data_IF_923025073327
#
_entry.id   IF_923025073327
#
_cell.length_a   1.000
_cell.length_b   1.000
_cell.length_c   1.000
_cell.angle_alpha   90.00
_cell.angle_beta   90.00
_cell.angle_gamma   90.00
#
_symmetry.space_group_name_H-M   'P 1'
#
loop_
_entity.id
_entity.type
_entity.pdbx_description
1 polymer ?
#
# COMPACT_ATOMS: atom_id res chain seq x y z
N UNK A 1 -5.59 17.99 -2.10
CA UNK A 1 -5.93 19.41 -1.71
C UNK A 1 -5.29 19.90 -0.81
N UNK A 2 -6.25 19.32 0.80
CA UNK A 2 -5.12 20.58 1.97
C UNK A 2 -4.13 19.99 2.23
N UNK A 3 -3.93 18.27 2.29
CA UNK A 3 -2.27 17.59 2.72
C UNK A 3 -1.50 18.33 1.64
N UNK A 4 -1.95 18.84 0.50
CA UNK A 4 -0.43 19.52 -0.48
C UNK A 4 -0.17 20.61 -0.55
N UNK A 5 -0.77 21.22 0.86
CA UNK A 5 -0.35 22.58 1.00
C UNK A 5 0.59 22.47 2.10
N UNK A 6 1.11 21.43 2.65
CA UNK A 6 1.64 21.31 4.10
C UNK A 6 3.44 20.30 3.68
N UNK A 7 2.94 19.01 2.55
CA UNK A 7 4.02 18.29 2.24
C UNK A 7 3.21 17.84 0.81
N UNK A 8 4.09 17.33 -0.08
CA UNK A 8 3.87 16.65 -1.28
C UNK A 8 3.49 14.73 -1.06
N UNK A 9 2.17 14.86 -2.04
CA UNK A 9 1.26 13.80 -1.60
C UNK A 9 1.24 13.13 -2.88
N UNK A 10 1.26 11.54 -2.08
CA UNK A 10 0.64 10.20 -3.77
C UNK A 10 -0.55 9.73 -2.61
N UNK A 11 -1.31 9.15 -3.34
CA UNK A 11 -2.63 8.49 -3.27
C UNK A 11 -2.59 7.27 -4.17
N UNK A 12 -3.22 6.48 -3.68
CA UNK A 12 -3.95 5.08 -4.78
C UNK A 12 -5.21 4.85 -4.18
N UNK A 13 -5.58 4.16 -5.18
CA UNK A 13 -6.92 3.53 -5.15
C UNK A 13 -7.15 2.35 -4.22
N UNK A 14 -8.08 2.20 -3.26
CA UNK A 14 -8.21 1.00 -2.36
C UNK A 14 -9.25 0.34 -3.16
N UNK A 15 -9.96 -1.04 -2.34
CA UNK A 15 -11.05 -2.20 -2.88
C UNK A 15 -12.12 -1.30 -2.85
N UNK A 16 -12.64 -0.20 -1.98
CA UNK A 16 -13.42 0.64 -1.79
C UNK A 16 -14.01 1.74 -2.90
N UNK A 17 -12.50 2.34 -2.88
CA UNK A 17 -12.50 3.38 -4.71
C UNK A 17 -13.52 2.66 -5.64
N UNK A 18 -13.34 1.21 -5.91
CA UNK A 18 -13.54 0.49 -7.07
C UNK A 18 -15.34 0.61 -7.19
N UNK A 19 -16.03 0.72 -8.20
CA UNK A 19 -17.36 0.73 -8.60
C UNK A 19 -17.51 -1.21 -9.15
N UNK A 20 -16.81 -1.93 -8.65
CA UNK A 20 -16.72 -2.95 -9.68
C UNK A 20 -18.02 -3.36 -10.52
N UNK A 21 -19.40 -3.43 -9.75
CA UNK A 21 -20.62 -3.53 -10.35
C UNK A 21 -20.63 -2.81 -11.80
N UNK A 22 -20.46 -1.89 -11.87
CA UNK A 22 -20.35 -1.51 -13.33
C UNK A 22 -19.46 -2.53 -14.60
N UNK A 23 -18.56 -3.14 -13.71
CA UNK A 23 -17.53 -3.94 -14.73
C UNK A 23 -17.62 -5.25 -14.44
N UNK A 24 -18.20 -6.33 -13.88
CA UNK A 24 -17.65 -7.62 -12.96
C UNK A 24 -17.46 -8.48 -13.91
N UNK A 25 -15.97 -8.91 -14.11
CA UNK A 25 -14.95 -9.72 -14.65
C UNK A 25 -14.78 -9.08 -16.29
N UNK A 26 -14.76 -7.79 -15.93
CA UNK A 26 -14.50 -6.95 -16.76
C UNK A 26 -15.23 -6.98 -18.11
N UNK A 27 -16.68 -7.17 -18.39
CA UNK A 27 -17.90 -7.46 -19.15
C UNK A 27 -18.62 -6.36 -18.95
N UNK A 28 -18.42 -5.32 -18.44
CA UNK A 28 -19.23 -3.83 -18.83
C UNK A 28 -18.21 -2.88 -18.94
N UNK A 29 -18.52 -1.35 -18.20
CA UNK A 29 -18.14 -0.18 -18.35
C UNK A 29 -16.53 -0.25 -17.52
N UNK A 30 -15.06 -0.55 -17.93
CA UNK A 30 -14.43 -0.62 -17.32
C UNK A 30 -13.79 1.17 -17.01
N UNK A 31 -14.05 1.68 -17.95
CA UNK A 31 -13.61 3.23 -17.72
C UNK A 31 -14.43 3.90 -16.35
N UNK A 32 -15.42 2.91 -16.06
CA UNK A 32 -16.53 3.87 -14.91
C UNK A 32 -15.67 3.10 -13.46
N UNK A 33 -14.81 2.18 -13.43
CA UNK A 33 -14.26 1.22 -12.30
C UNK A 33 -13.85 1.88 -11.16
N UNK A 34 -13.26 3.31 -11.81
CA UNK A 34 -12.94 4.29 -10.60
C UNK A 34 -13.28 5.49 -10.74
N UNK A 35 -14.31 5.53 -11.56
CA UNK A 35 -15.04 7.42 -11.49
C UNK A 35 -15.39 7.81 -10.33
N UNK A 36 -15.17 7.31 -8.93
CA UNK A 36 -15.72 8.31 -8.00
C UNK A 36 -14.16 8.99 -7.32
N UNK A 37 -13.31 7.98 -7.73
CA UNK A 37 -11.57 7.94 -7.30
C UNK A 37 -11.14 9.18 -8.37
N UNK A 38 -11.19 8.80 -9.51
CA UNK A 38 -10.97 9.78 -10.55
C UNK A 38 -11.38 11.33 -10.24
N UNK A 39 -13.46 11.25 -9.95
CA UNK A 39 -13.70 12.52 -9.60
C UNK A 39 -13.59 13.33 -8.13
N UNK A 40 -12.81 12.72 -7.54
CA UNK A 40 -12.82 13.51 -6.03
C UNK A 40 -11.77 13.45 -5.57
N UNK A 41 -10.44 12.65 -6.13
CA UNK A 41 -8.93 12.13 -5.96
C UNK A 41 -8.19 12.81 -6.52
N UNK A 42 -7.89 11.97 -7.68
CA UNK A 42 -6.96 11.90 -8.57
C UNK A 42 -7.15 11.42 -9.76
N UNK A 43 -7.05 12.20 -10.92
CA UNK A 43 -7.57 11.14 -12.67
C UNK A 43 -5.46 10.08 -12.69
N UNK A 44 -4.80 10.24 -11.49
CA UNK A 44 -3.62 9.03 -11.77
C UNK A 44 -4.02 8.46 -10.61
N UNK A 45 -3.89 7.16 -10.94
CA UNK A 45 -3.77 6.24 -10.44
C UNK A 45 -2.74 5.44 -9.60
N UNK A 46 -1.63 5.46 -10.50
CA UNK A 46 -0.60 4.88 -10.41
C UNK A 46 0.76 5.67 -10.19
N UNK A 47 0.31 6.85 -9.01
CA UNK A 47 1.85 8.12 -9.40
C UNK A 47 2.69 7.98 -9.11
N UNK A 48 4.03 8.38 -9.17
CA UNK A 48 5.30 8.54 -9.43
C UNK A 48 5.42 9.83 -8.59
N UNK A 49 5.87 9.56 -7.15
CA UNK A 49 6.52 10.96 -6.56
C UNK A 49 8.17 10.88 -6.09
N UNK A 50 9.01 11.88 -6.66
CA UNK A 50 10.33 11.60 -6.25
C UNK A 50 10.66 12.71 -5.58
N UNK A 51 11.25 12.55 -4.42
CA UNK A 51 11.85 13.56 -3.34
C UNK A 51 13.62 13.43 -3.09
N UNK A 52 14.08 14.57 -2.68
CA UNK A 52 15.69 14.26 -2.16
C UNK A 52 15.37 12.55 -1.32
N UNK A 53 16.23 11.89 -1.51
CA UNK A 53 16.49 10.38 -0.96
C UNK A 53 15.25 9.63 -1.08
N UNK A 54 14.01 9.62 -1.72
CA UNK A 54 13.75 8.52 -2.18
C UNK A 54 12.65 8.44 -3.47
N UNK A 55 12.55 7.40 -4.50
CA UNK A 55 11.41 7.63 -5.11
C UNK A 55 10.38 6.42 -4.81
N UNK A 56 8.99 7.00 -4.56
CA UNK A 56 7.60 6.42 -4.11
C UNK A 56 6.81 6.11 -5.38
N UNK A 57 6.77 4.96 -5.37
CA UNK A 57 5.75 4.82 -6.91
C UNK A 57 4.19 4.29 -6.27
N UNK A 58 3.21 4.79 -6.62
CA UNK A 58 1.65 4.02 -6.72
C UNK A 58 1.61 3.25 -6.97
N UNK A 59 1.32 2.08 -6.74
CA UNK A 59 0.59 0.48 -7.64
C UNK A 59 -0.73 0.70 -7.38
N UNK A 60 -1.79 0.46 -8.36
CA UNK A 60 -3.23 -0.27 -7.62
C UNK A 60 -3.15 -1.45 -7.67
N UNK A 61 -3.50 -1.78 -6.82
CA UNK A 61 -4.05 -3.50 -6.83
C UNK A 61 -5.62 -3.92 -6.45
N UNK A 62 -6.36 -2.75 -6.80
CA UNK A 62 -7.66 -2.37 -6.32
C UNK A 62 -8.34 -2.58 -7.59
N UNK A 63 -9.17 -3.73 -8.11
CA UNK A 63 -9.37 -3.79 -9.79
C UNK A 63 -11.13 -4.67 -9.24
N UNK A 64 -11.45 -5.08 -8.16
CA UNK A 64 -12.97 -5.08 -8.09
C UNK A 64 -13.14 -7.10 -8.16
N UNK A 65 -13.70 -7.31 -8.96
CA UNK A 65 -13.99 -8.50 -9.37
C UNK A 65 -13.25 -9.24 -10.96
N UNK A 66 -12.85 -9.72 -10.77
CA UNK A 66 -11.78 -10.10 -12.45
C UNK A 66 -11.38 -11.67 -11.96
N UNK A 67 -10.85 -12.56 -13.19
CA UNK A 67 -11.09 -13.93 -13.34
C UNK A 67 -9.47 -14.15 -11.77
N UNK A 68 -8.59 -13.35 -12.05
CA UNK A 68 -7.47 -13.30 -11.23
C UNK A 68 -7.89 -12.99 -9.49
N UNK A 69 -8.91 -12.46 -9.52
CA UNK A 69 -9.04 -12.03 -8.20
C UNK A 69 -10.48 -12.86 -7.31
N UNK A 70 -11.05 -13.78 -8.18
CA UNK A 70 -12.05 -14.79 -7.98
C UNK A 70 -11.51 -15.53 -6.52
N UNK A 71 -12.12 -15.89 -5.45
CA UNK A 71 -12.11 -16.70 -4.64
C UNK A 71 -13.22 -17.70 -4.38
N UNK A 72 -13.14 -18.94 -3.80
CA UNK A 72 -13.88 -19.69 -3.33
C UNK A 72 -15.03 -19.44 -1.87
N UNK A 73 -14.55 -17.97 -1.63
CA UNK A 73 -15.14 -17.41 -0.42
C UNK A 73 -16.29 -16.63 -1.13
N UNK A 74 -17.21 -16.62 -0.61
CA UNK A 74 -18.09 -15.20 -0.94
C UNK A 74 -17.98 -13.70 -0.87
N UNK A 75 -17.56 -13.87 0.95
CA UNK A 75 -17.11 -12.77 1.81
C UNK A 75 -15.67 -12.06 1.36
N UNK A 76 -15.06 -12.84 0.37
CA UNK A 76 -14.02 -12.15 -0.32
C UNK A 76 -13.73 -11.73 -1.67
N UNK A 77 -15.25 -11.71 -2.65
CA UNK A 77 -15.43 -11.31 -3.51
C UNK A 77 -15.30 -9.47 -3.47
N UNK A 78 -14.67 -9.17 -4.33
CA UNK A 78 -14.57 -7.63 -4.66
C UNK A 78 -13.39 -7.40 -3.66
N UNK A 79 -12.91 -7.92 -3.11
CA UNK A 79 -11.93 -7.18 -1.76
C UNK A 79 -10.63 -7.50 -2.15
N UNK A 80 -10.30 -8.65 -3.10
CA UNK A 80 -9.00 -9.22 -2.74
C UNK A 80 -8.16 -8.31 -3.93
N UNK A 81 -7.27 -8.00 -3.91
CA UNK A 81 -6.15 -7.38 -4.74
C UNK A 81 -5.43 -7.82 -5.63
N UNK A 82 -4.80 -7.49 -7.00
CA UNK A 82 -4.33 -8.32 -7.47
C UNK A 82 -3.04 -7.20 -8.57
N UNK A 83 -1.73 -7.59 -8.43
CA UNK A 83 -0.88 -6.72 -9.68
C UNK A 83 -0.88 -7.68 -10.69
N UNK A 84 -0.77 -6.99 -12.18
CA UNK A 84 -0.64 -7.55 -13.44
C UNK A 84 1.01 -7.31 -13.57
N UNK A 85 1.51 -8.02 -14.77
CA UNK A 85 2.54 -8.06 -15.01
C UNK A 85 3.02 -6.65 -15.51
N UNK A 86 1.85 -5.85 -16.69
CA UNK A 86 2.68 -4.58 -17.05
C UNK A 86 2.71 -3.60 -15.71
N UNK A 87 2.19 -3.74 -14.76
CA UNK A 87 2.30 -3.25 -13.20
C UNK A 87 3.74 -3.12 -12.94
N UNK A 88 4.33 -4.42 -13.05
CA UNK A 88 5.75 -4.67 -12.33
C UNK A 88 6.89 -4.61 -13.46
N UNK A 89 5.86 -4.52 -14.92
CA UNK A 89 7.36 -4.15 -15.42
C UNK A 89 7.23 -2.50 -16.04
N UNK A 90 6.54 -2.08 -15.88
CA UNK A 90 6.51 -0.37 -15.12
C UNK A 90 7.07 -0.03 -14.43
N UNK A 91 6.95 -0.53 -13.05
CA UNK A 91 7.80 -0.34 -12.10
C UNK A 91 9.02 -1.15 -11.97
N UNK A 92 9.41 -1.65 -12.57
CA UNK A 92 10.66 -2.64 -13.34
C UNK A 92 11.22 -1.04 -13.84
N UNK A 93 10.61 -0.15 -14.74
CA UNK A 93 11.41 0.68 -15.47
C UNK A 93 11.62 1.75 -14.77
N UNK A 94 10.67 2.43 -13.83
CA UNK A 94 11.10 3.49 -12.89
C UNK A 94 11.80 3.31 -11.56
N UNK A 95 12.23 1.68 -11.34
CA UNK A 95 12.89 1.59 -10.19
C UNK A 95 14.58 1.50 -11.03
N UNK A 96 14.59 1.04 -12.44
CA UNK A 96 15.82 0.72 -13.31
C UNK A 96 17.35 1.76 -13.17
N UNK A 97 16.10 2.84 -12.87
CA UNK A 97 17.09 4.06 -12.95
C UNK A 97 17.62 5.08 -11.48
N UNK A 98 16.92 4.58 -10.76
CA UNK A 98 17.23 4.74 -9.33
C UNK A 98 18.55 4.55 -8.69
N UNK A 99 19.24 6.00 -8.66
CA UNK A 99 20.94 5.68 -8.14
C UNK A 99 21.03 4.99 -6.20
N UNK A 100 22.14 4.74 -6.18
CA UNK A 100 22.62 3.74 -5.17
C UNK A 100 22.53 4.85 -3.55
N UNK A 101 21.82 4.75 -2.66
CA UNK A 101 21.17 5.29 -1.93
C UNK A 101 20.45 5.70 -1.68
N UNK A 102 19.23 5.96 -3.11
CA UNK A 102 17.86 6.29 -2.98
C UNK A 102 16.86 5.29 -2.87
N UNK A 103 16.00 5.48 -1.82
CA UNK A 103 15.25 4.79 -1.47
C UNK A 103 13.99 4.19 -2.51
N UNK A 104 13.92 3.19 -3.11
CA UNK A 104 12.85 2.59 -3.53
C UNK A 104 11.49 2.27 -2.69
N UNK A 105 10.48 3.16 -3.19
CA UNK A 105 9.34 2.87 -2.01
C UNK A 105 7.91 2.56 -2.80
N UNK A 106 7.32 1.70 -2.58
CA UNK A 106 6.20 0.81 -3.63
C UNK A 106 5.11 1.14 -2.52
N UNK A 107 3.83 2.14 -2.77
CA UNK A 107 2.84 2.43 -2.35
C UNK A 107 1.37 1.54 -3.00
N UNK A 108 0.82 0.90 -1.86
CA UNK A 108 -0.36 0.01 -2.62
C UNK A 108 -1.31 -0.16 -1.48
N UNK A 109 -2.56 -0.46 -2.31
CA UNK A 109 -3.81 -1.07 -0.89
C UNK A 109 -3.68 -2.13 -0.51
N UNK A 110 -3.39 -2.91 -0.74
CA UNK A 110 -3.51 -4.30 -0.37
C UNK A 110 -2.44 -4.75 0.46
N UNK A 111 -2.55 -5.42 1.57
CA UNK A 111 -1.33 -6.02 1.80
C UNK A 111 -0.53 -7.92 1.05
N UNK A 112 1.08 -7.14 1.11
CA UNK A 112 1.30 -8.26 0.23
C UNK A 112 1.68 -9.51 1.39
N UNK A 113 1.79 -9.34 2.71
CA UNK A 113 1.44 -10.35 4.14
C UNK A 113 0.54 -10.30 4.74
N UNK A 114 -0.06 -12.16 5.26
CA UNK A 114 -1.19 -12.38 5.61
C UNK A 114 -1.13 -11.51 7.23
N UNK A 115 -2.75 -10.81 7.25
CA UNK A 115 -2.72 -10.18 8.20
C UNK A 115 -3.14 -11.21 9.23
N UNK A 116 -2.64 -10.34 10.67
CA UNK A 116 -2.75 -11.35 11.94
C UNK A 116 -4.06 -10.96 12.52
N UNK A 117 -4.75 -10.55 12.44
CA UNK A 117 -6.83 -10.15 12.95
C UNK A 117 -7.34 -11.04 11.80
N UNK A 118 -7.10 -10.82 10.42
CA UNK A 118 -7.82 -11.18 9.14
C UNK A 118 -7.22 -12.67 8.72
N UNK A 119 -6.68 -13.23 9.22
CA UNK A 119 -5.71 -14.27 8.63
C UNK A 119 -5.86 -14.67 6.99
N UNK A 120 -5.98 -13.79 6.52
CA UNK A 120 -5.99 -13.68 5.22
C UNK A 120 -4.97 -13.08 4.48
N UNK A 121 -4.50 -12.88 2.93
CA UNK A 121 -4.08 -12.52 2.06
C UNK A 121 -5.19 -11.32 1.42
N UNK A 122 -5.15 -10.13 1.86
CA UNK A 122 -5.36 -9.40 0.63
C UNK A 122 -5.30 -9.20 -0.82
N UNK A 123 -3.66 -9.57 -1.13
CA UNK A 123 -3.27 -9.44 -2.47
C UNK A 123 -3.13 -11.28 -3.34
N UNK A 124 -3.60 -11.27 -4.05
CA UNK A 124 -3.07 -12.49 -4.76
C UNK A 124 -1.58 -12.53 -5.02
N UNK A 125 -1.10 -14.11 -5.00
CA UNK A 125 0.20 -14.21 -5.50
C UNK A 125 1.29 -13.34 -4.58
N UNK A 126 1.30 -13.06 -3.41
CA UNK A 126 2.02 -12.26 -2.67
C UNK A 126 3.36 -12.86 -2.62
N UNK A 127 3.59 -13.98 -2.43
CA UNK A 127 5.47 -14.82 -2.55
C UNK A 127 6.03 -14.07 -3.77
N UNK A 128 5.18 -14.63 -5.16
CA UNK A 128 5.57 -13.67 -6.44
C UNK A 128 5.99 -12.53 -6.47
N UNK A 129 5.35 -11.58 -5.78
CA UNK A 129 5.34 -10.10 -5.70
C UNK A 129 6.02 -9.71 -4.57
N UNK A 130 6.56 -10.25 -3.95
CA UNK A 130 7.57 -9.93 -2.96
C UNK A 130 9.07 -10.43 -3.82
N UNK A 131 9.04 -11.52 -4.44
CA UNK A 131 9.86 -11.72 -4.97
C UNK A 131 10.21 -10.96 -6.15
N UNK A 132 9.40 -10.06 -6.89
CA UNK A 132 9.94 -9.08 -7.76
C UNK A 132 10.13 -7.75 -7.36
N UNK A 133 9.78 -7.62 -5.84
CA UNK A 133 9.72 -6.61 -4.93
C UNK A 133 11.67 -6.80 -4.86
N UNK A 134 11.64 -7.55 -4.43
CA UNK A 134 13.20 -8.24 -3.42
C UNK A 134 13.99 -7.96 -4.99
N UNK A 135 13.59 -8.61 -6.47
CA UNK A 135 14.85 -8.20 -7.11
C UNK A 135 14.86 -6.66 -7.66
N UNK A 136 13.84 -6.11 -7.61
CA UNK A 136 13.91 -4.37 -7.81
C UNK A 136 14.42 -3.80 -6.47
N UNK A 137 15.13 -4.30 -5.30
CA UNK A 137 15.43 -3.76 -4.71
C UNK A 137 14.70 -2.70 -4.16
N UNK A 138 13.26 -3.11 -3.73
CA UNK A 138 12.45 -2.36 -3.11
C UNK A 138 12.42 -2.25 -1.55
N UNK A 139 13.09 -0.96 -1.30
CA UNK A 139 13.38 -0.90 0.66
C UNK A 139 11.79 -1.19 1.42
N UNK A 140 11.26 -0.46 0.96
CA UNK A 140 9.76 -0.13 2.15
C UNK A 140 8.36 -0.31 0.97
N UNK A 141 7.58 -1.27 1.60
CA UNK A 141 5.94 -1.49 0.74
C UNK A 141 4.99 -0.72 2.03
N UNK A 142 4.34 0.70 1.19
CA UNK A 142 3.17 1.09 2.27
C UNK A 142 1.86 0.26 2.14
N UNK A 143 1.17 -0.12 2.89
CA UNK A 143 0.16 -0.50 2.79
C UNK A 143 -1.10 -0.33 3.61
N UNK A 144 -2.55 -1.08 3.16
CA UNK A 144 -3.63 -1.01 4.24
C UNK A 144 -4.03 -1.70 4.46
N UNK A 145 -5.54 -2.06 3.95
CA UNK A 145 -6.58 -2.93 3.60
C UNK A 145 -7.13 -3.72 4.97
N UNK A 146 -5.92 -4.32 5.53
CA UNK A 146 -6.43 -4.84 7.45
C UNK A 146 -7.26 -4.02 8.53
N UNK A 147 -6.96 -2.65 8.24
CA UNK A 147 -7.37 -1.60 9.09
C UNK A 147 -6.46 -1.87 10.64
N UNK A 148 -5.17 -2.65 10.50
CA UNK A 148 -4.46 -2.63 11.69
C UNK A 148 -3.16 -2.18 10.82
N UNK A 149 -2.47 -1.46 11.95
CA UNK A 149 -1.12 -1.24 12.08
C UNK A 149 -0.21 -2.42 11.92
N UNK A 150 0.66 -2.65 11.17
CA UNK A 150 1.38 -3.79 11.56
C UNK A 150 2.81 -3.40 10.73
N UNK A 151 3.60 -4.47 11.32
CA UNK A 151 5.43 -3.73 10.60
C UNK A 151 5.95 -5.03 10.38
N UNK A 152 6.28 -5.49 8.50
CA UNK A 152 6.98 -6.71 9.05
C UNK A 152 8.13 -6.59 8.23
N UNK A 153 9.21 -7.76 8.11
CA UNK A 153 11.03 -7.59 7.77
C UNK A 153 10.66 -8.84 6.65
N UNK A 154 10.81 -8.71 5.68
CA UNK A 154 11.03 -9.76 4.46
C UNK A 154 12.31 -9.83 4.54
N UNK A 155 12.79 -10.98 4.55
CA UNK A 155 14.58 -11.00 4.17
C UNK A 155 14.68 -12.07 3.14
N UNK A 156 15.14 -11.37 2.05
CA UNK A 156 15.54 -11.88 1.31
C UNK A 156 17.04 -11.99 0.68
N UNK A 157 18.00 -12.63 -0.45
CA UNK A 157 19.07 -13.22 -0.11
C UNK A 157 20.06 -11.55 -0.11
N UNK A 158 19.75 -10.85 -0.94
CA UNK A 158 20.53 -9.54 -1.41
C UNK A 158 20.49 -8.54 -0.51
N UNK A 159 18.96 -8.16 0.00
CA UNK A 159 18.18 -6.92 0.46
C UNK A 159 17.11 -7.46 1.66
N UNK A 160 16.86 -6.81 2.84
CA UNK A 160 15.60 -7.25 3.00
C UNK A 160 14.40 -6.06 2.47
N UNK A 161 12.96 -6.39 3.10
CA UNK A 161 12.21 -5.30 2.61
C UNK A 161 11.55 -4.82 3.93
N UNK A 162 11.18 -3.96 4.07
CA UNK A 162 10.02 -3.29 5.31
C UNK A 162 8.68 -3.30 4.33
N UNK A 163 7.51 -3.97 5.66
CA UNK A 163 6.27 -4.07 5.20
C UNK A 163 5.57 -3.07 6.05
N UNK A 164 5.22 -1.76 5.99
CA UNK A 164 4.53 -1.00 6.53
C UNK A 164 3.16 -0.91 6.23
N UNK A 165 2.14 -1.60 7.25
CA UNK A 165 0.39 -1.58 6.76
C UNK A 165 0.05 -0.40 8.22
N UNK A 166 -0.63 0.28 7.54
CA UNK A 166 -1.44 1.66 8.32
C UNK A 166 -3.08 0.86 8.72
N UNK A 167 -2.60 1.37 10.12
CA UNK A 167 -4.21 1.26 10.44
C UNK A 167 -5.45 2.35 9.76
N UNK A 168 -6.61 2.54 10.76
CA UNK A 168 -7.76 3.74 9.42
C UNK A 168 -7.57 4.51 10.49
N UNK A 169 -7.78 5.39 9.94
CA UNK A 169 -8.14 7.25 10.14
C UNK A 169 -9.83 7.11 9.81
N UNK A 170 -10.55 6.50 10.74
CA UNK A 170 -11.29 6.67 11.12
C UNK A 170 -12.35 5.90 12.57
N UNK A 171 -13.18 6.73 12.76
CA UNK A 171 -14.08 5.86 14.02
C UNK A 171 -15.02 4.83 13.96
N UNK A 172 -14.71 4.09 12.87
CA UNK A 172 -15.60 2.72 12.48
C UNK A 172 -14.11 1.58 12.74
N UNK A 173 -13.27 2.05 13.45
CA UNK A 173 -12.31 1.02 13.89
C UNK A 173 -12.65 -0.27 14.19
N UNK A 174 -11.73 -1.34 13.94
CA UNK A 174 -12.37 -2.96 14.24
C UNK A 174 -11.94 -2.95 15.70
N UNK A 175 -12.26 -3.35 16.01
CA UNK A 175 -11.85 -4.10 17.59
C UNK A 175 -11.48 -2.96 18.67
N UNK A 176 -12.02 -1.57 18.23
CA UNK A 176 -12.36 -0.39 19.81
C UNK A 176 -10.89 -0.32 19.51
N UNK A 177 -10.00 -0.15 18.40
CA UNK A 177 -8.62 0.30 18.65
C UNK A 177 -8.72 1.21 18.19
N UNK A 178 -7.61 2.45 18.72
CA UNK A 178 -7.45 4.35 18.60
C UNK A 178 -6.82 4.43 16.71
N UNK A 179 -7.51 5.00 16.05
CA UNK A 179 -7.00 5.82 14.60
C UNK A 179 -5.42 5.69 14.94
N UNK A 180 -4.69 5.35 14.19
CA UNK A 180 -3.28 5.34 14.07
C UNK A 180 -2.67 6.06 12.42
N UNK A 181 -1.50 6.37 12.58
CA UNK A 181 -0.80 6.86 11.33
C UNK A 181 0.90 6.30 11.45
N UNK A 182 1.41 5.73 10.69
CA UNK A 182 2.70 5.46 10.51
C UNK A 182 3.33 6.46 9.66
N UNK A 183 4.88 6.81 10.37
CA UNK A 183 5.75 7.70 9.98
C UNK A 183 7.14 6.58 9.67
N UNK A 184 7.48 7.00 8.78
CA UNK A 184 8.72 6.06 8.03
C UNK A 184 9.71 7.60 8.01
N UNK A 185 10.57 7.12 8.32
CA UNK A 185 12.20 7.25 8.89
C UNK A 185 13.26 6.72 7.60
N UNK A 186 13.57 7.38 6.64
CA UNK A 186 14.50 6.26 5.70
C UNK A 186 16.01 7.11 5.96
N UNK A 187 17.17 6.54 6.61
CA UNK A 187 18.47 7.15 5.82
C UNK A 187 19.34 5.98 5.36
N UNK A 188 20.68 6.38 5.33
CA UNK A 188 21.45 5.09 4.38
C UNK A 188 21.56 4.35 5.18
N UNK A 189 21.77 3.62 5.87
CA UNK A 189 22.03 2.85 6.90
C UNK A 189 20.72 2.12 7.59
N UNK A 190 19.39 3.06 7.67
CA UNK A 190 18.31 2.36 7.64
C UNK A 190 16.90 2.74 8.02
N UNK A 191 15.97 1.61 7.93
CA UNK A 191 14.26 2.53 8.13
C UNK A 191 13.73 1.94 9.12
N UNK A 192 13.25 3.13 9.69
CA UNK A 192 12.81 3.54 11.09
C UNK A 192 11.24 3.59 11.15
N UNK A 193 10.65 2.64 11.12
CA UNK A 193 9.11 3.17 11.04
C UNK A 193 8.02 2.93 12.71
N UNK A 194 7.48 3.65 13.02
CA UNK A 194 7.07 4.76 14.27
C UNK A 194 5.28 4.38 13.59
N UNK A 195 4.44 3.80 14.71
CA UNK A 195 3.08 4.20 14.66
C UNK A 195 2.66 5.03 15.51
N UNK A 196 2.17 5.77 14.95
CA UNK A 196 1.72 7.09 15.78
C UNK A 196 0.37 7.01 16.25
N UNK A 197 -0.51 7.18 17.07
CA UNK A 197 -1.48 6.74 17.83
C UNK A 197 -2.32 7.93 18.37
N UNK A 198 -3.59 8.20 17.71
CA UNK A 198 -4.79 9.04 18.42
C UNK A 198 -4.84 9.00 19.49
N UNK A 199 -4.85 9.93 20.39
CA UNK A 199 -5.17 10.17 21.97
C UNK A 199 -6.30 11.07 21.80
N UNK A 200 -7.70 10.41 22.19
CA UNK A 200 -8.66 11.90 22.59
C UNK A 200 -8.37 12.43 23.37
N UNK A 201 -7.69 12.23 24.51
CA UNK A 201 -7.72 12.95 25.71
C UNK A 201 -6.65 13.90 25.37
N UNK A 202 -5.72 13.78 24.36
CA UNK A 202 -4.41 14.60 23.95
C UNK A 202 -5.05 15.76 23.01
N UNK A 203 -5.68 15.35 22.51
CA UNK A 203 -6.53 15.69 20.92
C UNK A 203 -5.02 15.63 19.67
N UNK A 204 -3.63 14.60 20.09
CA UNK A 204 -2.84 14.78 19.09
C UNK A 204 -2.64 13.00 19.25
N UNK A 205 -1.82 12.58 18.15
CA UNK A 205 -0.93 11.62 17.85
C UNK A 205 -0.02 11.51 18.83
N UNK A 206 0.00 10.67 19.37
CA UNK A 206 1.17 9.93 20.56
C UNK A 206 2.23 8.92 19.82
N UNK A 207 3.20 9.20 20.29
CA UNK A 207 4.12 8.13 20.14
C UNK A 207 3.37 6.37 20.29
N UNK A 208 3.79 5.82 19.54
CA UNK A 208 3.05 3.96 19.68
C UNK A 208 4.60 3.00 19.48
N UNK A 209 4.42 2.24 19.01
CA UNK A 209 5.48 0.95 18.94
C UNK A 209 6.70 2.08 17.90
N UNK A 210 7.62 1.28 17.57
CA UNK A 210 8.72 2.05 16.70
C UNK A 210 9.60 0.52 16.63
N UNK A 211 10.07 0.48 15.45
CA UNK A 211 11.26 -0.64 14.85
C UNK A 211 11.38 0.14 14.10
N UNK A 212 13.02 -0.54 13.63
CA UNK A 212 14.39 0.02 12.85
C UNK A 212 14.94 -1.49 11.99
N UNK A 213 14.97 -1.10 11.07
CA UNK A 213 15.32 -1.93 10.42
C UNK A 213 16.94 -1.81 9.51
N UNK A 214 18.05 -2.83 9.18
CA UNK A 214 19.32 -2.31 8.61
C UNK A 214 18.76 -1.78 6.60
N UNK A 215 19.24 -1.05 6.08
CA UNK A 215 18.57 -0.93 4.85
C UNK A 215 19.88 -1.39 4.06
#
# INVERSE_FOLDING_TARGET
REAERVSRVIVVPGNHDVAWWFSPLRLGRDAALLYKYRRYVRDDIEPVLRVPGAVIAGVNTSHGVLWETLTWNPRDISIIGHLGRDQIDRLRGIFADVPAGVARVVVMHHNPVKGELSQRHGLKHTDRILGWFAEMGVDVVLCGHDHQEAVHFVEHTAKGTVISTAGTMSDRSRGGRPSSVNSVTITDDAIEVATLIWSPAAQAFLAGPCQRFAR
#
